data_IF_670393640006
#
_entry.id   IF_670393640006
#
_cell.length_a   1.000
_cell.length_b   1.000
_cell.length_c   1.000
_cell.angle_alpha   90.00
_cell.angle_beta   90.00
_cell.angle_gamma   90.00
#
_symmetry.space_group_name_H-M   'P 1'
#
loop_
_entity.id
_entity.type
_entity.pdbx_description
1 polymer ?
#
# COMPACT_ATOMS: atom_id res chain seq x y z
N UNK A 1 15.65 13.01 -6.46
CA UNK A 1 15.15 12.98 -6.68
C UNK A 1 14.04 12.84 -5.61
N UNK A 2 14.20 13.26 -5.59
CA UNK A 2 13.91 13.74 -4.59
C UNK A 2 13.19 13.76 -3.75
N UNK A 3 13.30 13.90 -4.05
CA UNK A 3 12.80 13.62 -3.39
C UNK A 3 12.58 13.50 -2.05
N UNK A 4 12.35 14.24 -0.72
CA UNK A 4 12.60 14.23 -0.10
C UNK A 4 11.17 13.37 0.46
N UNK A 5 11.08 11.81 0.80
CA UNK A 5 10.08 11.50 1.84
C UNK A 5 10.07 11.61 3.46
N UNK A 6 9.51 12.37 3.82
CA UNK A 6 9.79 12.93 5.14
C UNK A 6 9.32 11.99 6.34
N UNK A 7 8.55 10.53 5.57
CA UNK A 7 7.85 9.76 6.55
C UNK A 7 8.14 8.21 6.65
N UNK A 8 8.18 7.42 7.53
CA UNK A 8 8.65 6.51 7.91
C UNK A 8 7.30 5.51 7.07
N UNK A 9 7.77 4.07 6.63
CA UNK A 9 6.86 2.96 6.65
C UNK A 9 6.87 2.04 8.08
N UNK A 10 5.55 1.58 8.63
CA UNK A 10 5.68 1.55 9.45
C UNK A 10 5.12 0.02 9.32
N UNK A 11 6.00 -1.52 9.19
CA UNK A 11 4.96 -2.57 9.24
C UNK A 11 4.79 -3.77 10.71
N UNK A 12 3.33 -3.78 11.01
CA UNK A 12 3.30 -4.26 12.32
C UNK A 12 3.98 -5.90 11.68
N UNK A 13 3.88 -6.16 12.90
CA UNK A 13 4.81 -7.49 12.64
C UNK A 13 3.63 -8.62 12.34
N UNK A 14 2.50 -8.58 12.69
CA UNK A 14 1.68 -8.86 12.08
C UNK A 14 1.31 -9.29 10.56
N UNK A 15 1.42 -8.36 9.82
CA UNK A 15 1.64 -7.97 8.32
C UNK A 15 3.21 -8.44 8.01
N UNK A 16 3.85 -8.52 8.68
CA UNK A 16 5.44 -8.53 7.91
C UNK A 16 5.54 -10.05 8.29
N UNK A 17 5.15 -11.44 9.24
CA UNK A 17 5.53 -12.04 8.85
C UNK A 17 4.24 -12.74 8.48
N UNK A 18 3.11 -12.50 8.00
CA UNK A 18 2.46 -13.16 7.19
C UNK A 18 2.19 -13.72 5.96
N UNK A 19 2.46 -15.49 5.92
CA UNK A 19 2.78 -15.76 5.08
C UNK A 19 2.27 -15.53 3.95
N UNK A 20 1.13 -15.41 3.71
CA UNK A 20 0.26 -15.41 2.84
C UNK A 20 0.31 -14.11 2.14
N UNK A 21 1.22 -13.23 2.46
CA UNK A 21 1.40 -12.08 1.57
C UNK A 21 2.55 -11.95 0.59
N UNK A 22 2.69 -11.44 -0.30
CA UNK A 22 3.94 -11.05 -1.18
C UNK A 22 4.62 -10.46 -0.31
N UNK A 23 6.01 -10.07 -0.75
CA UNK A 23 6.79 -8.86 0.22
C UNK A 23 6.64 -7.98 -0.26
N UNK A 24 6.23 -7.68 -1.51
CA UNK A 24 5.58 -6.43 -1.99
C UNK A 24 4.89 -5.85 -1.54
N UNK A 25 3.32 -6.66 -1.29
CA UNK A 25 2.40 -6.06 -0.87
C UNK A 25 3.10 -5.91 0.50
N UNK A 26 3.66 -6.36 1.95
CA UNK A 26 4.06 -5.74 2.94
C UNK A 26 4.48 -3.97 2.98
N UNK A 27 5.11 -4.14 1.58
CA UNK A 27 5.70 -2.64 1.73
C UNK A 27 4.56 -2.07 1.56
N UNK A 28 3.58 -2.59 0.19
CA UNK A 28 2.79 -1.48 -0.19
C UNK A 28 1.90 -1.33 1.10
N UNK A 29 1.61 -2.37 2.71
CA UNK A 29 0.72 -1.87 3.63
C UNK A 29 1.49 -0.28 4.04
N UNK A 30 2.65 -0.87 4.18
CA UNK A 30 3.33 0.02 5.17
C UNK A 30 3.56 1.49 4.30
N UNK A 31 3.16 1.63 3.10
CA UNK A 31 3.48 3.24 1.73
C UNK A 31 1.98 3.21 2.72
N UNK A 32 0.95 2.49 2.72
CA UNK A 32 -0.54 2.75 3.00
C UNK A 32 -0.86 3.56 4.30
N UNK A 33 -0.22 3.07 5.22
CA UNK A 33 -0.26 3.43 6.32
C UNK A 33 0.39 4.86 6.44
N UNK A 34 0.95 4.96 5.90
CA UNK A 34 2.30 6.11 5.87
C UNK A 34 1.64 7.06 5.74
N UNK A 35 1.35 7.25 4.70
CA UNK A 35 0.33 8.25 3.60
C UNK A 35 -1.04 8.41 4.59
N UNK A 36 -1.76 7.45 4.80
CA UNK A 36 -3.26 7.53 5.77
C UNK A 36 -2.58 8.72 6.79
N UNK A 37 -1.31 8.31 7.73
CA UNK A 37 -0.94 8.81 8.88
C UNK A 37 -0.66 10.46 8.34
N UNK A 38 0.14 10.77 7.69
CA UNK A 38 0.35 11.73 6.86
C UNK A 38 -0.60 12.91 6.61
N UNK A 39 -1.78 12.22 5.58
CA UNK A 39 -2.91 13.18 5.57
C UNK A 39 -4.23 13.17 6.19
N UNK A 40 -4.29 11.95 6.95
CA UNK A 40 -5.65 11.75 7.85
C UNK A 40 -6.28 10.64 6.71
N UNK A 41 -6.31 10.03 5.48
CA UNK A 41 -6.51 9.49 4.67
C UNK A 41 -5.71 8.85 3.74
N UNK A 42 -5.42 7.81 3.18
CA UNK A 42 -4.71 7.65 1.63
C UNK A 42 -5.42 7.94 0.93
N UNK A 43 -4.86 8.80 0.37
CA UNK A 43 -5.50 9.83 -1.15
C UNK A 43 -4.72 9.09 -1.95
N UNK A 44 -3.69 8.19 -2.46
CA UNK A 44 -3.36 7.76 -2.99
C UNK A 44 -4.00 6.83 -4.41
N UNK A 45 -3.47 7.24 -5.67
CA UNK A 45 -4.45 6.31 -6.51
C UNK A 45 -3.30 5.25 -6.93
N UNK A 46 -4.06 3.99 -7.66
CA UNK A 46 -3.55 3.37 -8.13
C UNK A 46 -2.05 3.19 -8.89
N UNK A 47 -2.71 4.50 -10.05
CA UNK A 47 -1.41 4.64 -10.92
C UNK A 47 -0.31 5.40 -9.94
N UNK A 48 -0.72 6.18 -8.97
CA UNK A 48 0.58 6.51 -8.18
C UNK A 48 1.54 5.53 -7.49
N UNK A 49 1.13 4.90 -7.24
CA UNK A 49 1.56 3.24 -6.42
C UNK A 49 2.40 2.45 -7.68
N UNK A 50 1.67 2.78 -8.61
CA UNK A 50 2.58 2.05 -10.20
C UNK A 50 3.91 2.48 -10.38
N UNK A 51 3.71 4.13 -10.33
CA UNK A 51 4.62 4.76 -10.83
C UNK A 51 6.08 4.65 -9.55
N UNK A 52 5.09 4.68 -8.28
CA UNK A 52 6.28 4.62 -7.03
C UNK A 52 6.96 3.82 -7.40
N UNK A 53 6.53 2.23 -7.31
CA UNK A 53 6.98 1.28 -7.64
C UNK A 53 7.50 0.71 -8.48
N UNK A 54 7.46 1.15 -9.53
CA UNK A 54 7.86 0.83 -10.95
C UNK A 54 7.64 -0.79 -12.03
N UNK A 55 5.96 0.08 -11.19
CA UNK A 55 5.41 -1.51 -12.09
C UNK A 55 3.83 -0.88 -12.30
N UNK A 56 2.79 -2.33 -12.45
CA UNK A 56 1.74 -1.93 -13.86
C UNK A 56 0.77 -2.12 -12.65
N UNK A 57 -0.07 -1.01 -12.97
CA UNK A 57 -1.76 -0.73 -11.61
C UNK A 57 -2.17 -2.15 -11.60
N UNK A 58 -2.33 -3.03 -12.58
CA UNK A 58 -2.26 -4.50 -12.62
C UNK A 58 -1.96 -5.29 -11.10
N UNK A 59 -0.16 -4.92 -11.34
CA UNK A 59 0.05 -5.49 -9.96
C UNK A 59 0.01 -4.80 -8.98
N UNK A 60 -0.12 -3.47 -8.67
CA UNK A 60 -0.53 -2.82 -7.56
C UNK A 60 -2.18 -3.49 -7.10
N UNK A 61 -3.14 -3.58 -8.20
CA UNK A 61 -4.34 -4.20 -7.37
C UNK A 61 -3.95 -5.90 -6.94
N UNK A 62 -3.03 -6.49 -7.77
CA UNK A 62 -3.37 -8.08 -7.17
C UNK A 62 -2.64 -7.19 -5.53
N UNK A 63 -1.50 -6.91 -5.07
CA UNK A 63 -0.69 -6.53 -4.08
C UNK A 63 -2.49 -6.27 -3.03
N UNK A 64 -2.61 -5.15 -3.32
CA UNK A 64 -4.23 -4.25 -2.72
C UNK A 64 -5.06 -5.67 -2.20
N UNK A 65 -5.12 -6.33 -3.56
CA UNK A 65 -6.43 -7.89 -2.92
C UNK A 65 -5.79 -8.83 -1.86
N UNK A 66 -4.56 -8.91 -2.00
CA UNK A 66 -3.90 -9.69 -0.94
C UNK A 66 -4.15 -9.24 0.00
N UNK A 67 -3.64 -8.03 0.32
CA UNK A 67 -4.13 -7.38 1.97
C UNK A 67 -5.55 -7.07 2.48
N UNK A 68 -6.43 -7.05 1.25
CA UNK A 68 -7.79 -6.95 1.84
C UNK A 68 -8.41 -8.33 1.74
N UNK A 69 -7.57 -9.49 1.55
CA UNK A 69 -8.00 -10.68 1.80
C UNK A 69 -7.96 -11.19 2.88
N UNK A 70 -6.33 -10.76 3.79
CA UNK A 70 -6.26 -10.94 4.49
C UNK A 70 -7.02 -10.35 5.94
N UNK A 71 -7.48 -9.15 5.50
CA UNK A 71 -8.20 -8.08 6.65
C UNK A 71 -7.39 -7.40 7.08
N UNK A 72 -6.69 -6.93 6.43
CA UNK A 72 -5.80 -5.53 6.38
C UNK A 72 -5.99 -4.52 6.41
N UNK A 73 -6.69 -4.31 5.03
CA UNK A 73 -7.02 -3.28 4.87
C UNK A 73 -8.98 -3.35 4.23
N UNK A 74 -9.41 -1.85 3.90
CA UNK A 74 -10.49 -2.37 3.40
C UNK A 74 -10.58 -1.57 2.50
N UNK A 75 -11.07 -1.56 1.17
CA UNK A 75 -10.93 -1.19 -0.06
C UNK A 75 -12.66 -0.36 0.06
N UNK A 76 -12.54 0.97 -0.18
CA UNK A 76 -13.58 1.20 -0.81
C UNK A 76 -13.26 1.75 -1.86
N UNK A 77 -14.11 1.22 -2.75
CA UNK A 77 -14.26 1.42 -4.11
C UNK A 77 -15.18 2.29 -4.87
N UNK A 78 -14.41 3.32 -5.02
CA UNK A 78 -15.12 4.33 -5.92
C UNK A 78 -14.87 4.87 -7.50
N UNK A 79 -16.63 4.28 -7.93
CA UNK A 79 -16.59 3.97 -9.45
C UNK A 79 -16.62 5.69 -10.12
N UNK A 80 -15.92 5.46 -11.04
CA UNK A 80 -16.38 6.36 -12.08
C UNK A 80 -16.77 6.18 -12.79
#
# INVERSE_FOLDING_TARGET
MNEHRGYYAIIPAIVRYDNHLNGNAKLLYGELTALANEKGYCWATNQYFANLYNVSKRTIISWLKQLEERNYIKMQIFYK
#
